data_IF_775823465530
#
_entry.id   IF_775823465530
#
_cell.length_a   1.000
_cell.length_b   1.000
_cell.length_c   1.000
_cell.angle_alpha   90.00
_cell.angle_beta   90.00
_cell.angle_gamma   90.00
#
_symmetry.space_group_name_H-M   'P 1'
#
loop_
_entity.id
_entity.type
_entity.pdbx_description
1 polymer ?
#
# COMPACT_ATOMS: atom_id res chain seq x y z
N UNK A 1 -10.61 12.65 -5.90
CA UNK A 1 -11.57 11.40 -5.75
C UNK A 1 -10.83 10.88 -4.88
N UNK A 2 -11.51 9.80 -4.14
CA UNK A 2 -10.19 8.81 -3.13
C UNK A 2 -9.75 7.77 -4.06
N UNK A 3 -9.18 7.55 -4.40
CA UNK A 3 -9.05 5.91 -5.04
C UNK A 3 -9.38 4.86 -3.85
N UNK A 4 -9.38 3.70 -4.05
CA UNK A 4 -9.95 2.38 -3.72
C UNK A 4 -8.41 1.40 -4.39
N UNK A 5 -8.00 0.69 -3.30
CA UNK A 5 -7.31 -0.23 -3.31
C UNK A 5 -8.38 -1.72 -2.79
N UNK A 6 -8.29 -2.77 -4.22
CA UNK A 6 -8.59 -4.11 -3.29
C UNK A 6 -7.82 -4.96 -2.94
N UNK A 7 -7.60 -4.81 -0.66
CA UNK A 7 -6.62 -5.57 -0.62
C UNK A 7 -6.50 -6.96 -0.85
N UNK A 8 -5.44 -7.86 -0.86
CA UNK A 8 -5.37 -9.27 -1.08
C UNK A 8 -6.61 -10.02 -0.22
N UNK A 9 -7.28 -10.71 -0.78
CA UNK A 9 -8.35 -11.46 -0.21
C UNK A 9 -9.74 -11.03 0.30
N UNK A 10 -9.96 -9.95 -1.17
CA UNK A 10 -11.32 -8.96 -0.61
C UNK A 10 -12.58 -10.05 -1.09
N UNK A 11 -13.44 -9.33 -0.54
CA UNK A 11 -14.73 -10.51 -0.57
C UNK A 11 -14.87 -11.58 -0.49
N UNK A 12 -14.05 -12.62 0.39
CA UNK A 12 -13.55 -13.70 1.08
C UNK A 12 -12.77 -14.67 -0.10
N UNK A 13 -12.20 -14.11 -1.18
CA UNK A 13 -11.02 -14.49 -2.10
C UNK A 13 -10.13 -15.34 -1.28
N UNK A 14 -9.37 -16.13 -1.56
CA UNK A 14 -8.14 -16.44 -1.29
C UNK A 14 -7.29 -15.41 -1.10
N UNK A 15 -6.75 -15.40 -0.12
CA UNK A 15 -5.35 -13.85 0.37
C UNK A 15 -4.26 -14.59 -0.51
N UNK A 16 -3.36 -13.43 -1.39
CA UNK A 16 -2.50 -14.01 -2.34
C UNK A 16 -2.85 -14.46 -3.49
N UNK A 17 -3.75 -14.75 -4.24
CA UNK A 17 -3.82 -15.67 -5.09
C UNK A 17 -4.20 -15.25 -6.36
N UNK A 18 -4.08 -16.12 -7.47
CA UNK A 18 -4.70 -15.56 -8.46
C UNK A 18 -6.48 -15.44 -9.01
N UNK A 19 -7.08 -16.27 -8.19
CA UNK A 19 -8.31 -16.17 -7.76
C UNK A 19 -8.56 -14.41 -7.60
N UNK A 20 -8.17 -14.09 -5.93
CA UNK A 20 -8.69 -12.73 -5.97
C UNK A 20 -7.84 -11.69 -6.99
N UNK A 21 -6.80 -11.98 -7.56
CA UNK A 21 -6.28 -11.11 -8.98
C UNK A 21 -7.50 -10.55 -9.98
N UNK A 22 -7.77 -11.77 -10.29
CA UNK A 22 -9.07 -12.21 -11.68
C UNK A 22 -9.97 -11.18 -10.36
N UNK A 23 -10.55 -11.91 -9.41
CA UNK A 23 -11.47 -10.66 -9.00
C UNK A 23 -11.44 -9.87 -8.82
N UNK A 24 -10.01 -8.87 -8.45
CA UNK A 24 -10.16 -7.28 -8.43
C UNK A 24 -10.39 -6.80 -9.12
N UNK A 25 -10.17 -7.71 -10.22
CA UNK A 25 -9.64 -6.92 -11.31
C UNK A 25 -11.41 -6.51 -12.23
N UNK A 26 -12.28 -7.18 -11.89
CA UNK A 26 -13.51 -6.61 -12.05
C UNK A 26 -14.58 -5.79 -11.09
N UNK A 27 -13.98 -5.24 -9.92
CA UNK A 27 -14.16 -4.40 -9.23
C UNK A 27 -14.32 -3.23 -9.46
N UNK A 28 -15.00 -2.28 -9.22
CA UNK A 28 -14.76 -1.15 -9.43
C UNK A 28 -13.29 -0.90 -8.36
N UNK A 29 -12.34 -0.97 -7.64
CA UNK A 29 -11.12 -0.90 -7.43
C UNK A 29 -10.29 -0.07 -8.22
N UNK A 30 -9.92 0.91 -7.95
CA UNK A 30 -8.63 1.80 -8.80
C UNK A 30 -7.44 0.85 -8.53
N UNK A 31 -6.86 0.09 -7.56
CA UNK A 31 -5.51 -0.42 -7.58
C UNK A 31 -6.31 -1.97 -7.02
N UNK A 32 -5.18 -2.97 -7.50
CA UNK A 32 -5.24 -4.04 -6.02
C UNK A 32 -4.14 -4.43 -5.22
N UNK A 33 -3.86 -4.60 -4.50
CA UNK A 33 -2.59 -4.54 -3.80
C UNK A 33 -2.19 -6.25 -3.30
N UNK A 34 -0.78 -6.81 -3.52
CA UNK A 34 -0.34 -8.04 -3.07
C UNK A 34 0.54 -8.36 -2.29
N UNK A 35 0.56 -8.98 -1.50
CA UNK A 35 2.54 -8.73 -0.67
C UNK A 35 3.18 -9.70 -1.54
N UNK A 36 4.58 -8.95 -1.89
CA UNK A 36 5.83 -9.69 -2.51
C UNK A 36 6.44 -10.38 -1.62
N UNK A 37 7.26 -11.41 -2.13
CA UNK A 37 8.19 -12.23 -1.53
C UNK A 37 8.95 -12.85 -2.35
N UNK A 38 10.40 -13.33 -1.85
CA UNK A 38 11.12 -13.91 -3.09
C UNK A 38 11.05 -15.41 -2.76
N UNK A 39 11.18 -16.39 -3.12
CA UNK A 39 11.04 -17.97 -2.75
C UNK A 39 12.57 -18.24 -2.85
N UNK A 40 12.75 -19.19 -2.69
CA UNK A 40 14.18 -20.04 -2.20
C UNK A 40 15.14 -19.79 -3.70
N UNK A 41 14.61 -20.06 -4.64
CA UNK A 41 15.24 -19.91 -5.88
C UNK A 41 15.19 -18.65 -6.35
N UNK A 42 14.81 -17.50 -5.74
CA UNK A 42 14.97 -15.85 -6.33
C UNK A 42 13.80 -15.65 -6.88
N UNK A 43 12.66 -16.39 -7.31
CA UNK A 43 11.44 -16.05 -8.23
C UNK A 43 10.49 -14.93 -7.08
N UNK A 44 10.00 -13.63 -7.62
CA UNK A 44 9.37 -13.01 -6.66
C UNK A 44 7.87 -13.70 -7.32
N UNK A 45 7.40 -13.96 -6.09
CA UNK A 45 6.05 -14.40 -6.00
C UNK A 45 4.69 -13.91 -4.67
N UNK A 46 3.65 -14.17 -4.62
CA UNK A 46 3.20 -13.16 -3.82
C UNK A 46 2.50 -14.39 -2.73
N UNK A 47 2.96 -14.21 -1.46
CA UNK A 47 2.61 -14.34 0.08
C UNK A 47 2.90 -13.60 1.39
N UNK A 48 1.67 -13.78 2.21
CA UNK A 48 1.86 -12.64 2.87
C UNK A 48 2.97 -13.15 4.08
N UNK A 49 3.05 -14.57 4.54
CA UNK A 49 4.00 -15.27 4.94
C UNK A 49 5.36 -15.79 4.34
N UNK A 50 6.42 -16.02 5.01
CA UNK A 50 7.79 -16.55 4.32
C UNK A 50 7.38 -17.94 3.43
N UNK A 51 7.32 -17.53 2.37
CA UNK A 51 7.84 -19.21 1.64
C UNK A 51 8.64 -20.38 1.52
N UNK A 52 7.68 -21.55 2.31
CA UNK A 52 8.45 -22.54 2.14
C UNK A 52 8.56 -23.53 1.25
N UNK A 53 9.70 -24.13 1.42
CA UNK A 53 10.48 -24.86 -0.15
C UNK A 53 9.05 -25.93 -0.63
N UNK A 54 8.08 -26.37 0.15
CA UNK A 54 6.75 -26.86 -0.18
C UNK A 54 5.67 -25.92 -0.56
N UNK A 55 5.87 -24.86 -0.33
CA UNK A 55 4.73 -23.91 -1.07
C UNK A 55 4.47 -23.47 -2.47
N UNK A 56 3.44 -23.78 -3.33
CA UNK A 56 3.10 -23.31 -4.04
C UNK A 56 2.53 -21.92 -4.22
N UNK A 57 3.53 -20.97 -3.67
CA UNK A 57 3.11 -19.73 -4.38
C UNK A 57 2.66 -18.93 -5.76
N UNK A 58 1.79 -18.27 -5.90
CA UNK A 58 1.83 -17.64 -7.54
C UNK A 58 2.75 -16.98 -7.71
N UNK A 59 3.93 -17.10 -8.85
CA UNK A 59 4.47 -15.70 -9.55
C UNK A 59 4.09 -14.54 -9.27
N UNK A 60 4.56 -13.63 -9.61
CA UNK A 60 4.32 -12.22 -9.24
C UNK A 60 4.05 -11.52 -10.47
N UNK A 61 4.87 -12.72 -11.95
CA UNK A 61 5.12 -12.76 -13.24
C UNK A 61 3.48 -12.84 -13.82
N UNK A 62 3.13 -13.84 -13.12
CA UNK A 62 1.59 -14.19 -13.37
C UNK A 62 0.43 -13.28 -13.20
N UNK A 63 0.59 -12.30 -11.91
CA UNK A 63 -0.15 -11.55 -11.67
C UNK A 63 -0.05 -10.29 -12.48
N UNK A 64 1.22 -9.44 -13.08
CA UNK A 64 1.58 -8.95 -13.62
C UNK A 64 0.74 -9.29 -15.51
N UNK A 65 0.82 -10.05 -16.14
CA UNK A 65 0.56 -10.61 -16.92
C UNK A 65 -1.12 -10.56 -16.41
N UNK A 66 -1.56 -10.55 -15.82
CA UNK A 66 -3.05 -10.42 -16.06
C UNK A 66 -3.18 -8.76 -15.46
N UNK A 67 -2.76 -7.65 -14.81
CA UNK A 67 -3.05 -6.95 -14.28
C UNK A 67 -2.56 -5.66 -15.75
N UNK A 68 -1.85 -6.24 -16.55
CA UNK A 68 -0.83 -5.62 -17.68
C UNK A 68 -1.91 -4.80 -18.75
N UNK A 69 -3.43 -5.94 -19.10
CA UNK A 69 -4.07 -5.52 -19.87
C UNK A 69 -5.32 -4.45 -19.74
N UNK A 70 -5.27 -4.34 -18.50
CA UNK A 70 -6.58 -3.43 -17.65
C UNK A 70 -5.97 -2.20 -17.30
N UNK A 71 -6.75 -1.02 -17.16
CA UNK A 71 -6.43 0.54 -16.54
C UNK A 71 -5.68 0.46 -14.86
N UNK A 72 -6.08 -1.03 -14.18
CA UNK A 72 -5.96 -0.96 -13.01
C UNK A 72 -4.19 -0.53 -12.63
N UNK A 73 -4.11 -0.23 -11.30
CA UNK A 73 -2.92 -0.05 -10.74
C UNK A 73 -2.75 -1.03 -9.93
N UNK A 74 -1.76 -1.76 -9.61
CA UNK A 74 -1.19 -2.81 -8.64
C UNK A 74 -0.09 -2.18 -7.48
N UNK A 75 -0.71 -2.37 -6.31
CA UNK A 75 0.53 -2.32 -4.98
C UNK A 75 1.04 -3.56 -4.78
N UNK A 76 2.11 -3.60 -4.44
CA UNK A 76 3.24 -4.57 -4.24
C UNK A 76 4.00 -3.93 -3.12
N UNK A 77 3.36 -4.15 -1.89
CA UNK A 77 3.47 -4.78 -0.63
C UNK A 77 4.65 -5.58 -0.42
N UNK A 78 5.88 -4.64 -0.26
CA UNK A 78 6.82 -5.57 -0.30
C UNK A 78 7.37 -6.44 1.35
N UNK A 79 7.26 -7.68 1.57
CA UNK A 79 7.27 -8.18 2.63
C UNK A 79 9.23 -8.80 3.61
N UNK A 80 9.93 -8.30 2.25
CA UNK A 80 10.99 -8.27 1.99
C UNK A 80 12.34 -7.38 1.89
N UNK A 81 13.32 -6.98 2.55
CA UNK A 81 14.31 -5.57 2.12
C UNK A 81 14.67 -5.78 0.51
N UNK A 82 15.19 -5.12 -0.37
CA UNK A 82 16.24 -4.94 -1.79
C UNK A 82 14.86 -6.06 -2.88
N UNK A 83 13.94 -6.01 -2.37
CA UNK A 83 12.83 -6.40 -3.59
C UNK A 83 12.79 -4.95 -4.58
N UNK A 84 12.69 -4.08 -4.54
CA UNK A 84 12.20 -3.05 -5.54
C UNK A 84 13.10 -2.90 -6.86
N UNK A 85 14.08 -3.58 -6.82
CA UNK A 85 14.59 -3.23 -8.39
C UNK A 85 13.81 -4.74 -9.20
N UNK A 86 14.20 -5.72 -8.45
CA UNK A 86 13.78 -6.87 -9.58
C UNK A 86 12.53 -6.69 -9.42
N UNK A 87 11.07 -6.23 -8.74
CA UNK A 87 9.78 -6.13 -8.73
C UNK A 87 10.03 -4.92 -10.32
N UNK A 88 10.70 -3.64 -10.40
CA UNK A 88 10.73 -2.53 -11.12
C UNK A 88 11.25 -3.38 -12.67
N UNK A 89 11.89 -4.38 -12.81
CA UNK A 89 12.46 -5.17 -13.74
C UNK A 89 11.20 -5.69 -14.85
N UNK A 90 10.48 -6.49 -13.98
CA UNK A 90 9.35 -7.10 -13.70
C UNK A 90 8.21 -6.44 -14.48
N UNK A 91 7.58 -5.19 -13.94
CA UNK A 91 6.94 -4.62 -14.04
C UNK A 91 6.84 -3.82 -15.64
N UNK A 92 8.57 -3.17 -15.58
CA UNK A 92 9.07 -2.77 -17.01
C UNK A 92 8.78 -3.52 -17.82
N UNK A 93 9.05 -4.93 -17.84
CA UNK A 93 8.99 -6.44 -18.76
C UNK A 93 6.98 -6.61 -19.23
N UNK A 94 6.46 -5.95 -18.55
CA UNK A 94 5.10 -6.02 -18.44
C UNK A 94 4.32 -4.53 -18.44
N UNK A 95 5.02 -3.50 -18.93
CA UNK A 95 4.83 -1.93 -19.17
C UNK A 95 3.74 -1.55 -18.18
N UNK A 96 3.88 -1.76 -16.97
CA UNK A 96 3.18 -1.74 -15.66
C UNK A 96 4.02 -0.67 -14.69
N UNK A 97 5.48 0.15 -15.26
CA UNK A 97 6.06 0.58 -14.51
C UNK A 97 5.17 1.91 -13.89
N UNK A 98 4.17 2.91 -14.92
CA UNK A 98 3.62 3.87 -14.22
C UNK A 98 2.12 3.64 -13.63
N UNK A 99 1.85 2.47 -12.92
CA UNK A 99 1.06 1.79 -12.95
C UNK A 99 1.30 1.29 -11.32
N UNK A 100 2.99 1.28 -11.13
CA UNK A 100 3.29 0.39 -9.73
C UNK A 100 3.12 1.03 -8.97
N UNK A 101 2.76 0.69 -7.28
CA UNK A 101 2.58 0.84 -6.07
C UNK A 101 3.79 0.55 -5.09
N UNK A 102 4.26 1.02 -4.52
CA UNK A 102 5.24 0.00 -3.31
C UNK A 102 4.59 0.67 -2.17
N UNK A 103 4.54 -0.46 -1.01
CA UNK A 103 4.34 -0.47 0.06
C UNK A 103 4.94 -1.18 0.84
N UNK A 104 5.04 -1.34 2.44
CA UNK A 104 5.93 -2.54 3.19
C UNK A 104 7.02 -1.90 3.30
N UNK A 105 8.12 -3.27 2.92
CA UNK A 105 9.57 -2.73 4.01
C UNK A 105 10.17 -2.56 2.86
N UNK A 106 9.75 -0.87 2.31
CA UNK A 106 10.46 0.05 1.50
C UNK A 106 11.83 1.12 1.83
N UNK A 107 13.02 0.45 2.04
CA UNK A 107 14.28 0.94 1.89
C UNK A 107 14.37 2.69 1.66
N UNK A 108 14.17 3.60 2.37
CA UNK A 108 14.34 4.47 2.56
C UNK A 108 15.89 5.11 2.26
N UNK A 109 16.78 4.51 2.89
CA UNK A 109 18.47 5.55 2.07
C UNK A 109 18.17 5.43 0.72
N UNK A 110 17.88 3.89 0.25
CA UNK A 110 17.08 4.02 -1.18
C UNK A 110 16.39 4.70 -2.24
N UNK A 111 15.46 5.06 -1.70
CA UNK A 111 14.47 6.19 -1.79
C UNK A 111 15.26 7.47 -1.63
N UNK A 112 15.96 7.90 -0.62
CA UNK A 112 16.45 8.70 -0.68
C UNK A 112 17.56 9.10 -1.93
N UNK A 113 18.46 7.91 -2.83
CA UNK A 113 19.86 8.01 -2.88
C UNK A 113 19.08 7.43 -4.18
N UNK A 114 17.82 7.41 -4.90
CA UNK A 114 17.51 7.21 -6.00
C UNK A 114 16.12 7.99 -6.25
N UNK A 115 17.05 8.95 -7.12
CA UNK A 115 15.27 9.80 -7.61
C UNK A 115 14.83 9.64 -8.93
N UNK A 116 15.14 8.26 -9.05
CA UNK A 116 14.60 7.59 -10.84
C UNK A 116 13.47 6.42 -10.05
N UNK A 117 13.95 6.10 -8.79
CA UNK A 117 13.08 5.27 -7.92
C UNK A 117 11.52 6.54 -7.52
N UNK A 118 11.87 7.20 -7.19
CA UNK A 118 10.47 8.30 -6.87
C UNK A 118 10.01 8.61 -7.64
N UNK A 119 10.08 9.11 -8.78
CA UNK A 119 10.11 9.59 -9.94
C UNK A 119 8.82 8.32 -10.88
N UNK A 120 9.73 7.22 -10.87
CA UNK A 120 9.02 6.33 -11.92
C UNK A 120 8.10 5.18 -11.17
N UNK A 121 8.20 4.96 -9.71
CA UNK A 121 7.29 4.66 -8.96
C UNK A 121 6.72 5.12 -7.80
N UNK A 122 4.68 5.13 -7.67
CA UNK A 122 4.66 5.72 -6.81
C UNK A 122 5.04 5.15 -4.78
N UNK A 123 5.22 5.56 -4.03
CA UNK A 123 5.52 4.92 -3.13
C UNK A 123 4.50 5.58 -1.78
N UNK A 124 3.91 4.46 -1.43
CA UNK A 124 2.92 4.36 0.26
C UNK A 124 3.87 4.23 1.36
N UNK A 125 4.58 4.79 2.19
CA UNK A 125 5.33 4.76 2.53
C UNK A 125 4.81 4.62 4.37
N UNK A 126 5.13 3.37 4.79
CA UNK A 126 4.71 2.82 6.12
C UNK A 126 4.67 3.66 7.04
N UNK A 127 4.43 4.02 7.99
CA UNK A 127 4.69 5.37 8.58
C UNK A 127 5.64 3.98 9.95
N UNK A 128 5.60 2.92 10.18
CA UNK A 128 6.68 2.19 10.74
C UNK A 128 8.07 2.15 10.58
N UNK A 129 7.68 2.27 8.81
CA UNK A 129 9.36 2.21 8.25
C UNK A 129 10.21 3.70 8.81
N UNK A 130 9.27 5.06 9.41
CA UNK A 130 9.96 5.87 9.09
C UNK A 130 10.19 6.22 10.99
N UNK A 131 9.40 5.56 11.42
CA UNK A 131 9.37 5.21 12.95
C UNK A 131 9.10 3.98 14.05
N UNK A 132 10.32 3.21 13.50
CA UNK A 132 10.28 2.23 14.06
C UNK A 132 9.72 1.98 15.34
N UNK A 133 8.88 0.95 15.55
CA UNK A 133 8.21 0.69 17.29
C UNK A 133 6.89 1.59 17.44
N UNK A 134 6.88 2.38 16.52
CA UNK A 134 5.22 3.30 16.44
C UNK A 134 3.75 2.54 17.28
N UNK A 135 3.84 1.54 16.67
CA UNK A 135 2.62 0.64 16.40
C UNK A 135 2.60 -0.08 17.91
N UNK A 136 3.78 -0.74 17.94
CA UNK A 136 3.91 -1.42 19.84
C UNK A 136 3.70 -0.24 20.88
N UNK A 137 4.61 0.95 20.68
CA UNK A 137 3.66 1.72 22.08
C UNK A 137 2.39 1.86 21.55
N UNK A 138 1.66 1.86 20.60
CA UNK A 138 0.38 2.34 20.83
C UNK A 138 -0.41 1.40 21.25
N UNK A 139 -0.12 -0.28 21.18
CA UNK A 139 -0.95 -1.20 21.40
C UNK A 139 -0.51 -1.16 22.96
N UNK A 140 1.20 -0.68 23.25
CA UNK A 140 0.46 -0.99 25.12
C UNK A 140 0.00 0.80 25.74
N UNK A 141 -0.76 1.46 24.79
CA UNK A 141 -1.63 1.98 25.39
C UNK A 141 -1.27 3.59 25.33
N UNK A 142 0.12 4.32 24.30
CA UNK A 142 0.56 5.21 24.64
C UNK A 142 -0.72 5.45 23.19
N UNK A 143 -0.22 7.28 23.22
CA UNK A 143 -1.44 8.08 22.31
C UNK A 143 -0.43 8.46 21.23
N UNK A 144 -0.50 8.54 20.12
CA UNK A 144 0.18 9.41 19.28
C UNK A 144 0.19 10.88 19.13
N UNK A 145 1.19 11.84 19.71
CA UNK A 145 1.36 12.88 19.93
C UNK A 145 0.78 13.99 18.94
N UNK A 146 0.89 15.23 18.88
CA UNK A 146 1.17 16.21 17.88
C UNK A 146 2.73 16.12 17.53
N UNK A 147 3.71 16.17 18.73
CA UNK A 147 5.14 15.86 18.07
C UNK A 147 5.20 14.37 17.32
N UNK A 148 4.38 13.50 17.28
CA UNK A 148 4.98 12.38 16.70
C UNK A 148 4.39 12.54 15.43
N UNK A 149 3.25 13.36 15.27
CA UNK A 149 2.86 13.57 13.91
C UNK A 149 3.85 14.54 13.05
N UNK A 150 3.60 15.82 13.60
CA UNK A 150 5.06 16.25 13.56
C UNK A 150 6.64 15.51 12.66
N UNK A 151 7.02 14.90 13.56
CA UNK A 151 8.23 14.37 13.40
C UNK A 151 7.81 13.51 12.06
N UNK A 152 6.32 12.62 11.76
CA UNK A 152 6.18 11.48 10.50
C UNK A 152 6.28 12.76 9.65
N UNK A 153 5.75 13.71 9.24
CA UNK A 153 5.67 14.34 8.21
C UNK A 153 6.89 14.81 7.78
N UNK A 154 7.71 15.62 8.61
CA UNK A 154 9.24 16.26 8.62
C UNK A 154 10.11 14.98 8.00
N UNK A 155 9.98 13.77 8.48
CA UNK A 155 10.73 12.77 7.72
C UNK A 155 10.18 12.42 6.37
N UNK A 156 8.82 12.15 6.09
CA UNK A 156 8.31 12.13 4.90
C UNK A 156 9.07 13.22 3.82
N UNK A 157 9.04 14.44 4.56
CA UNK A 157 9.44 15.49 4.02
C UNK A 157 11.00 15.31 3.33
N UNK A 158 12.39 14.73 4.39
CA UNK A 158 13.54 14.68 5.02
C UNK A 158 13.91 13.70 3.60
N UNK A 159 13.00 12.28 3.71
CA UNK A 159 13.02 11.72 2.55
C UNK A 159 12.47 11.35 1.31
N UNK A 160 12.14 12.67 0.68
CA UNK A 160 10.92 12.64 -0.27
C UNK A 160 9.61 12.01 -0.67
N UNK A 161 9.22 11.88 0.63
CA UNK A 161 7.64 10.87 0.10
C UNK A 161 6.64 11.99 0.35
N UNK A 162 5.14 11.81 -0.48
CA UNK A 162 4.61 12.62 -0.71
C UNK A 162 3.44 11.42 -0.26
N UNK A 163 3.56 10.21 0.05
CA UNK A 163 2.27 9.82 0.95
C UNK A 163 3.07 8.95 1.83
N UNK A 164 1.86 9.21 2.85
CA UNK A 164 2.01 8.03 3.77
C UNK A 164 0.87 6.98 4.30
N UNK A 165 1.46 5.97 4.41
CA UNK A 165 0.58 4.67 4.22
C UNK A 165 0.74 4.75 5.95
N UNK A 166 -0.91 4.46 6.66
CA UNK A 166 -0.97 4.30 8.22
C UNK A 166 -2.41 3.10 8.32
N UNK A 167 -2.30 2.69 9.76
CA UNK A 167 -3.56 1.79 9.80
C UNK A 167 -4.44 2.78 10.03
N UNK A 168 -5.41 2.21 9.38
CA UNK A 168 -7.22 3.31 9.65
C UNK A 168 -7.16 3.62 10.99
N UNK A 169 -6.79 2.96 12.46
CA UNK A 169 -7.04 4.10 13.52
C UNK A 169 -5.80 5.03 13.76
N UNK A 170 -5.19 5.25 13.16
CA UNK A 170 -4.02 6.41 12.85
C UNK A 170 -5.35 7.70 12.01
N UNK A 171 -6.26 7.27 11.31
CA UNK A 171 -6.79 8.32 10.89
C UNK A 171 -7.91 9.58 11.73
N UNK A 172 -7.22 10.01 12.59
CA UNK A 172 -8.44 10.87 13.21
C UNK A 172 -8.25 12.24 12.67
N UNK A 173 -9.01 13.16 12.84
CA UNK A 173 -9.12 14.55 12.52
C UNK A 173 -7.74 15.41 13.32
N UNK A 174 -6.78 15.07 14.38
CA UNK A 174 -5.60 15.88 14.76
C UNK A 174 -4.77 15.27 13.86
N UNK A 175 -4.50 13.70 13.47
CA UNK A 175 -3.64 13.39 11.99
C UNK A 175 -3.66 14.00 10.72
N UNK A 176 -5.16 13.99 10.40
CA UNK A 176 -5.31 14.15 8.49
C UNK A 176 -4.97 15.52 9.08
N UNK A 177 -5.57 16.77 10.21
CA UNK A 177 -5.15 17.79 9.84
C UNK A 177 -3.59 18.53 9.82
N UNK A 178 -2.84 17.33 10.67
CA UNK A 178 -1.53 17.70 10.35
C UNK A 178 -0.45 17.47 9.41
N UNK A 179 -1.52 16.19 8.61
CA UNK A 179 -0.78 15.71 7.36
C UNK A 179 -1.49 16.72 6.36
N UNK A 180 -2.49 17.32 6.07
CA UNK A 180 -2.79 18.46 5.27
C UNK A 180 -2.14 19.55 5.27
N UNK A 181 -2.18 20.31 6.30
CA UNK A 181 -0.91 21.11 6.81
C UNK A 181 0.87 20.61 6.32
N UNK A 182 1.12 20.20 6.08
CA UNK A 182 2.54 19.80 5.94
C UNK A 182 2.55 19.16 4.52
N UNK A 183 1.42 19.33 3.71
CA UNK A 183 1.31 18.94 2.04
C UNK A 183 1.15 17.33 1.80
N UNK A 184 1.41 16.52 3.19
CA UNK A 184 1.03 14.81 2.59
C UNK A 184 0.04 14.68 2.68
N UNK A 185 0.35 13.88 1.40
CA UNK A 185 -1.17 13.07 1.38
C UNK A 185 -1.06 11.67 2.39
N UNK A 186 -2.33 10.82 2.56
CA UNK A 186 -2.56 9.41 3.71
C UNK A 186 -3.45 8.92 2.28
N UNK A 187 -2.37 7.14 2.56
CA UNK A 187 -3.17 6.39 2.19
C UNK A 187 -3.41 5.50 3.65
N UNK A 188 -4.81 4.90 3.82
CA UNK A 188 -5.42 4.36 4.73
C UNK A 188 -5.33 2.90 4.91
N UNK A 189 -5.24 1.35 5.69
CA UNK A 189 -5.15 0.50 5.33
C UNK A 189 -5.51 -0.05 6.87
N UNK A 190 -6.61 -1.23 7.16
CA UNK A 190 -7.53 -1.66 6.03
C UNK A 190 -9.00 -1.46 6.84
N UNK A 191 -9.47 -0.63 5.90
CA UNK A 191 -10.71 0.19 5.94
C UNK A 191 -11.86 -0.53 5.18
N UNK A 192 -12.70 -1.60 6.05
CA UNK A 192 -13.64 -2.28 5.65
C UNK A 192 -15.13 -1.82 5.79
N UNK A 193 -15.43 -1.21 6.69
CA UNK A 193 -16.70 -0.11 7.33
C UNK A 193 -16.96 0.76 6.41
N UNK A 194 -17.97 0.73 5.65
CA UNK A 194 -18.74 1.54 4.77
C UNK A 194 -18.79 3.10 5.60
N UNK A 195 -19.14 3.22 6.76
CA UNK A 195 -19.25 4.21 7.57
C UNK A 195 -18.15 5.15 7.59
N UNK A 196 -17.50 4.14 8.12
CA UNK A 196 -15.62 4.43 8.32
C UNK A 196 -14.92 5.18 7.08
N UNK A 197 -15.01 4.51 5.78
CA UNK A 197 -14.69 4.72 4.90
C UNK A 197 -15.23 5.83 4.41
N UNK A 198 -16.39 6.48 4.61
CA UNK A 198 -17.45 7.50 4.14
C UNK A 198 -16.88 8.57 5.43
N UNK A 199 -16.31 8.59 6.26
CA UNK A 199 -16.18 9.33 7.19
C UNK A 199 -14.66 9.62 6.61
N UNK A 200 -13.61 9.27 6.82
CA UNK A 200 -12.12 9.08 6.05
C UNK A 200 -12.05 10.09 4.75
N UNK A 201 -13.14 9.41 4.02
CA UNK A 201 -12.97 10.17 2.49
C UNK A 201 -13.32 11.65 2.55
N UNK A 202 -13.61 12.12 3.20
CA UNK A 202 -13.62 13.61 4.08
C UNK A 202 -12.56 14.47 4.20
N UNK A 203 -11.47 14.05 4.58
CA UNK A 203 -9.94 14.74 4.54
C UNK A 203 -9.69 15.13 3.72
N UNK A 204 -9.19 16.09 3.31
CA UNK A 204 -8.76 16.75 2.10
C UNK A 204 -7.41 15.94 2.03
N UNK A 205 -6.78 15.68 2.67
CA UNK A 205 -5.46 14.95 2.24
C UNK A 205 -5.48 13.49 1.89
N UNK A 206 -6.55 13.05 2.26
CA UNK A 206 -7.11 11.24 1.88
C UNK A 206 -6.72 11.31 0.29
N UNK A 207 -5.75 10.44 -0.39
CA UNK A 207 -5.92 9.74 -1.12
C UNK A 207 -5.74 8.20 -1.79
N UNK A 208 -6.03 7.22 -0.91
CA UNK A 208 -6.32 6.15 -1.01
C UNK A 208 -6.93 5.13 0.32
N UNK A 209 -7.46 4.60 0.11
CA UNK A 209 -8.43 3.54 0.59
C UNK A 209 -7.94 2.09 0.78
N UNK A 210 -7.01 1.51 1.13
CA UNK A 210 -7.37 0.20 1.22
C UNK A 210 -8.02 -0.94 1.61
N UNK A 211 -8.95 -1.82 0.95
CA UNK A 211 -10.16 -2.80 1.61
C UNK A 211 -10.17 -3.94 1.30
N UNK A 212 -10.69 -4.51 2.05
CA UNK A 212 -11.02 -6.45 1.70
C UNK A 212 -12.87 -5.83 1.12
N UNK A 213 -13.20 -4.86 1.56
CA UNK A 213 -14.70 -4.58 0.49
C UNK A 213 -15.01 -3.42 -0.26
N UNK A 214 -14.21 -3.66 -1.18
CA UNK A 214 -14.02 -2.40 -2.19
C UNK A 214 -14.99 -1.99 -2.92
N UNK A 215 -16.18 -2.64 -3.25
CA UNK A 215 -17.68 -2.74 -3.88
C UNK A 215 -18.23 -1.56 -2.63
N UNK A 216 -18.02 -2.34 -1.54
CA UNK A 216 -18.99 -1.13 -0.26
C UNK A 216 -18.64 -0.22 0.00
N UNK A 217 -17.43 -0.30 0.12
CA UNK A 217 -16.33 0.96 0.21
C UNK A 217 -16.70 1.91 -0.52
N UNK A 218 -16.25 1.75 -1.71
CA UNK A 218 -16.81 2.80 -2.94
C UNK A 218 -18.38 3.10 -3.11
N UNK A 219 -18.94 2.36 -2.77
CA UNK A 219 -20.67 2.76 -3.02
C UNK A 219 -20.82 3.64 -1.78
N UNK A 220 -20.48 3.47 -0.18
CA UNK A 220 -20.52 4.29 0.48
C UNK A 220 -19.50 5.99 0.39
N UNK A 221 -18.52 5.87 -0.25
CA UNK A 221 -17.75 7.25 -0.70
C UNK A 221 -18.52 8.07 -1.86
N UNK A 222 -19.13 7.48 -2.80
CA UNK A 222 -19.60 8.13 -3.82
C UNK A 222 -21.17 8.32 -3.66
N UNK A 223 -21.39 8.09 -2.62
CA UNK A 223 -23.11 8.03 -2.87
C UNK A 223 -23.59 9.01 -1.49
#
# INVERSE_FOLDING_TARGET
MVHITAHSGCDGTPDNSLEFVRYALQTNADALEVDVRKTKDGILAISHDAILDDQDAPALDAVFALVAPTDKWINCDLKEPDLENAVIDLARGHGLLQRLIFSGTVSLERVRMDETLRRDVLIYINIEELMPGLYDRLQDGEVLTEQDMQKAADLCHEYGFRVINVHERLCTPEFMQVMDKNDIVVSAWTINEPERAAEVAQAKCIENITSRAPELVRGAIDG
#
